data_IF_363322952718
#
_entry.id   IF_363322952718
#
_cell.length_a   1.000
_cell.length_b   1.000
_cell.length_c   1.000
_cell.angle_alpha   90.00
_cell.angle_beta   90.00
_cell.angle_gamma   90.00
#
_symmetry.space_group_name_H-M   'P 1'
#
loop_
_entity.id
_entity.type
_entity.pdbx_description
1 polymer ?
#
# COMPACT_ATOMS: atom_id res chain seq x y z
N UNK A 1 13.34 -7.12 3.97
CA UNK A 1 13.39 -6.60 5.69
C UNK A 1 13.09 -7.90 6.21
N UNK A 2 13.80 -8.50 6.51
CA UNK A 2 13.72 -9.51 7.12
C UNK A 2 15.14 -10.52 8.48
N UNK A 3 16.04 -9.51 7.57
CA UNK A 3 17.48 -10.05 8.62
C UNK A 3 17.85 -8.44 9.38
N UNK A 4 18.35 -8.47 10.15
CA UNK A 4 18.80 -7.97 11.49
C UNK A 4 18.73 -6.44 11.19
N UNK A 5 19.81 -6.21 10.19
CA UNK A 5 20.93 -4.39 9.58
C UNK A 5 19.01 -4.06 9.13
N UNK A 6 18.78 -4.55 8.27
CA UNK A 6 17.29 -3.67 7.46
C UNK A 6 16.40 -3.26 8.39
N UNK A 7 15.74 -4.63 9.22
CA UNK A 7 14.86 -4.01 9.83
C UNK A 7 14.79 -3.54 11.26
N UNK A 8 16.29 -3.25 11.93
CA UNK A 8 16.79 -1.85 12.64
C UNK A 8 16.89 -0.81 11.81
N UNK A 9 17.69 -0.64 10.64
CA UNK A 9 17.09 0.64 9.48
C UNK A 9 16.12 1.12 10.02
N UNK A 10 14.77 0.03 9.04
CA UNK A 10 13.43 0.45 8.92
C UNK A 10 12.62 1.29 10.12
N UNK A 11 13.18 0.61 11.41
CA UNK A 11 12.34 1.14 12.39
C UNK A 11 13.43 2.61 12.76
N UNK A 12 14.91 2.67 13.15
CA UNK A 12 15.17 3.70 13.40
C UNK A 12 15.01 5.13 11.98
N UNK A 13 15.16 4.59 11.38
CA UNK A 13 14.82 5.61 10.13
C UNK A 13 13.35 6.13 9.91
N UNK A 14 12.17 5.70 9.96
CA UNK A 14 11.33 5.75 10.10
C UNK A 14 10.61 6.79 11.29
N UNK A 15 10.87 5.81 12.24
CA UNK A 15 10.18 6.18 13.62
C UNK A 15 11.08 7.58 14.01
N UNK A 16 12.48 7.21 13.99
CA UNK A 16 13.02 8.58 14.68
C UNK A 16 12.63 9.93 13.20
N UNK A 17 12.43 9.51 12.25
CA UNK A 17 12.13 11.06 10.92
C UNK A 17 10.87 11.33 10.97
N UNK A 18 9.64 10.68 11.93
CA UNK A 18 8.67 10.95 12.12
C UNK A 18 8.95 11.54 13.38
N UNK A 19 9.48 11.37 14.74
CA UNK A 19 9.97 11.82 15.65
C UNK A 19 10.40 14.16 15.40
N UNK A 20 11.59 13.55 14.87
CA UNK A 20 12.09 14.58 14.16
C UNK A 20 11.04 15.89 13.28
N UNK A 21 10.13 15.48 12.83
CA UNK A 21 9.74 15.94 11.92
C UNK A 21 8.13 16.49 12.94
N UNK A 22 7.84 15.95 13.83
CA UNK A 22 6.65 16.26 14.77
C UNK A 22 7.50 17.39 15.94
N UNK A 23 9.13 17.01 16.34
CA UNK A 23 9.25 18.27 16.91
C UNK A 23 9.66 19.65 16.50
N UNK A 24 10.07 19.54 15.12
CA UNK A 24 10.64 20.80 14.33
C UNK A 24 9.07 21.44 14.25
N UNK A 25 7.98 20.42 13.73
CA UNK A 25 6.69 21.45 13.45
C UNK A 25 6.48 21.56 15.18
N UNK A 26 6.17 21.13 16.15
CA UNK A 26 5.93 21.84 17.29
C UNK A 26 6.44 23.05 17.76
N UNK A 27 8.33 22.82 17.17
CA UNK A 27 9.32 24.54 17.92
C UNK A 27 8.72 25.73 16.37
N UNK A 28 8.83 25.02 15.18
CA UNK A 28 8.14 26.00 14.15
C UNK A 28 7.71 26.07 13.03
N UNK A 29 6.35 25.58 13.34
CA UNK A 29 4.88 25.60 12.94
C UNK A 29 3.90 24.94 13.61
N UNK A 30 3.50 25.13 14.80
CA UNK A 30 2.60 24.44 15.55
C UNK A 30 1.05 24.16 14.83
N UNK A 31 0.68 24.57 14.51
CA UNK A 31 -0.87 24.92 13.47
C UNK A 31 -0.28 24.78 11.95
N UNK A 32 0.84 23.92 11.19
CA UNK A 32 0.40 23.13 10.36
C UNK A 32 0.07 22.18 10.71
N UNK A 33 -1.10 21.66 9.56
CA UNK A 33 -1.51 20.20 9.37
C UNK A 33 -0.16 19.37 9.38
N UNK A 34 -0.60 18.00 9.95
CA UNK A 34 0.30 16.97 9.15
C UNK A 34 -0.77 16.26 8.18
N UNK A 35 0.28 15.56 6.97
CA UNK A 35 -0.53 14.42 6.14
C UNK A 35 0.41 13.29 6.37
N UNK A 36 0.20 12.27 7.11
CA UNK A 36 0.94 10.90 6.90
C UNK A 36 0.30 10.15 5.88
N UNK A 37 1.29 9.41 4.89
CA UNK A 37 0.90 8.01 3.91
C UNK A 37 0.85 6.78 4.75
N UNK A 38 0.01 6.65 5.41
CA UNK A 38 0.13 5.59 6.00
C UNK A 38 -0.32 4.08 4.95
N UNK A 39 -0.57 2.73 5.72
CA UNK A 39 -0.68 1.47 4.82
C UNK A 39 -1.92 0.81 5.82
N UNK A 40 -3.34 0.13 4.69
CA UNK A 40 -4.36 -0.71 5.20
C UNK A 40 -3.41 -1.99 5.40
N UNK A 41 -2.19 -2.06 5.68
CA UNK A 41 -1.41 -3.45 6.24
C UNK A 41 -0.99 -3.48 7.30
N UNK A 42 -1.27 -1.72 8.21
CA UNK A 42 -1.38 -1.76 9.79
C UNK A 42 -1.77 -2.24 10.39
N UNK A 43 -2.89 -3.07 9.57
CA UNK A 43 -4.40 -3.57 10.32
C UNK A 43 -4.18 -5.08 10.31
N UNK A 44 -2.97 -5.41 9.51
CA UNK A 44 -2.91 -6.73 9.17
C UNK A 44 -4.79 -7.79 8.47
N UNK A 45 -5.14 -8.65 9.13
CA UNK A 45 -5.36 -9.64 8.62
C UNK A 45 -6.93 -10.01 9.79
N UNK A 46 -7.46 -8.27 10.61
CA UNK A 46 -8.47 -8.92 11.44
C UNK A 46 -9.60 -9.81 10.99
N UNK A 47 -10.16 -10.57 11.96
CA UNK A 47 -11.77 -11.21 11.65
C UNK A 47 -12.90 -10.63 11.93
N UNK A 48 -13.12 -9.45 11.78
CA UNK A 48 -13.86 -8.13 11.72
C UNK A 48 -13.55 -7.08 11.23
N UNK A 49 -14.80 -5.78 11.22
CA UNK A 49 -14.69 -5.02 9.99
C UNK A 49 -13.59 -4.12 10.72
N UNK A 50 -12.89 -3.61 9.60
CA UNK A 50 -11.95 -2.61 9.80
C UNK A 50 -12.55 -1.24 9.99
N UNK A 51 -12.37 -0.15 10.70
CA UNK A 51 -13.22 1.03 10.41
C UNK A 51 -12.09 1.61 10.64
N UNK A 52 -12.44 2.89 10.06
CA UNK A 52 -11.33 4.24 9.50
C UNK A 52 -10.55 4.89 11.22
N UNK A 53 -10.03 4.17 11.58
CA UNK A 53 -8.67 4.53 12.42
C UNK A 53 -9.47 4.52 14.13
N UNK A 54 -10.84 4.30 14.40
CA UNK A 54 -11.28 4.21 15.50
C UNK A 54 -12.24 3.16 15.54
N UNK A 55 -12.52 2.21 17.27
CA UNK A 55 -13.22 1.71 16.84
C UNK A 55 -14.18 2.16 18.35
N UNK A 56 -15.74 1.87 18.38
CA UNK A 56 -16.15 2.15 19.38
C UNK A 56 -16.43 0.52 20.40
N UNK A 57 -15.74 0.86 21.41
CA UNK A 57 -15.65 -0.87 22.60
C UNK A 57 -16.69 -0.58 23.55
N UNK A 58 -17.49 -1.56 23.45
CA UNK A 58 -18.38 -1.62 25.08
C UNK A 58 -17.60 -2.99 25.63
N UNK A 59 -17.10 -2.95 26.88
CA UNK A 59 -16.25 -4.01 27.54
C UNK A 59 -16.38 -3.50 29.16
N UNK A 60 -17.53 -4.43 29.63
CA UNK A 60 -17.82 -4.77 31.12
C UNK A 60 -19.19 -3.57 31.52
N UNK A 61 -19.50 -3.20 30.86
CA UNK A 61 -20.72 -2.18 30.61
C UNK A 61 -20.29 -0.95 30.75
N UNK A 62 -18.96 -0.70 30.26
CA UNK A 62 -18.34 0.63 30.07
C UNK A 62 -17.72 0.78 28.41
N UNK A 63 -18.54 2.17 27.53
CA UNK A 63 -17.72 2.37 26.67
C UNK A 63 -17.02 3.03 26.57
N UNK A 64 -15.99 2.84 25.07
CA UNK A 64 -15.03 3.77 24.87
C UNK A 64 -15.25 3.94 23.53
N UNK A 65 -14.13 5.24 23.20
CA UNK A 65 -13.74 4.76 21.49
C UNK A 65 -12.01 5.19 21.78
N UNK A 66 -11.80 4.01 21.16
CA UNK A 66 -10.41 3.54 21.02
C UNK A 66 -9.44 3.33 19.57
N UNK A 67 -8.19 3.86 19.78
CA UNK A 67 -7.38 3.59 18.37
C UNK A 67 -8.04 2.24 18.10
N UNK A 68 -8.21 1.54 16.52
CA UNK A 68 -8.48 0.72 16.07
C UNK A 68 -7.28 -0.51 16.28
N UNK A 69 -7.61 -1.20 16.81
CA UNK A 69 -6.20 -2.50 16.93
C UNK A 69 -5.51 -3.11 15.50
N UNK A 70 -4.00 -3.31 15.88
CA UNK A 70 -3.68 -2.92 14.70
C UNK A 70 -2.43 -4.11 14.81
N UNK A 71 -2.68 -5.19 13.96
CA UNK A 71 -1.49 -6.41 14.01
C UNK A 71 -0.74 -5.98 12.43
N UNK A 72 0.64 -5.36 12.71
CA UNK A 72 1.37 -5.19 11.45
C UNK A 72 1.98 -6.44 10.74
N UNK A 73 1.98 -6.85 9.68
CA UNK A 73 2.94 -8.38 9.39
C UNK A 73 4.25 -8.43 8.96
N UNK A 74 4.38 -6.73 9.10
CA UNK A 74 5.50 -7.05 9.12
C UNK A 74 6.63 -5.64 9.76
N UNK A 75 8.20 -5.45 9.73
CA UNK A 75 9.17 -4.53 10.92
C UNK A 75 8.48 -2.83 9.30
N UNK A 76 8.42 -3.01 8.10
CA UNK A 76 7.90 -2.17 7.69
C UNK A 76 6.25 -1.20 8.40
N UNK A 77 5.41 -2.18 8.35
CA UNK A 77 4.27 -1.56 8.72
C UNK A 77 4.10 -1.87 10.23
N UNK A 78 4.99 -2.53 10.94
CA UNK A 78 5.31 -1.90 12.37
C UNK A 78 5.49 -0.27 12.79
N UNK A 79 6.82 0.23 11.55
CA UNK A 79 7.10 1.31 11.97
C UNK A 79 5.99 2.01 11.73
N UNK A 80 5.19 2.03 10.72
CA UNK A 80 4.07 3.09 10.28
C UNK A 80 2.83 2.82 11.20
N UNK A 81 2.91 1.76 12.24
CA UNK A 81 1.77 1.80 13.45
C UNK A 81 2.87 2.41 14.77
N UNK A 82 4.16 2.64 14.55
CA UNK A 82 4.64 3.38 15.86
C UNK A 82 4.29 5.02 14.98
N UNK A 83 4.67 5.26 14.01
CA UNK A 83 4.49 6.56 13.52
C UNK A 83 2.59 7.07 13.76
N UNK A 84 1.84 6.29 13.42
CA UNK A 84 0.33 6.88 14.06
C UNK A 84 0.15 6.68 15.35
N UNK A 85 0.78 6.10 16.28
CA UNK A 85 0.95 6.50 17.81
C UNK A 85 1.87 7.31 18.04
N UNK A 86 2.52 7.95 17.92
CA UNK A 86 3.45 8.85 17.66
C UNK A 86 3.00 10.38 17.27
N UNK A 87 2.63 9.84 15.98
CA UNK A 87 1.60 11.69 15.92
C UNK A 87 -0.17 11.66 16.42
N UNK A 88 -0.60 10.35 17.43
CA UNK A 88 -1.84 10.64 17.81
C UNK A 88 -1.73 11.20 19.15
N UNK A 89 -0.44 10.88 19.86
CA UNK A 89 0.41 11.19 21.07
C UNK A 89 0.18 12.58 20.83
N UNK A 90 1.36 12.76 19.77
CA UNK A 90 1.44 14.40 19.72
C UNK A 90 0.27 15.65 19.37
N UNK A 91 -0.61 14.50 18.65
CA UNK A 91 -2.00 15.47 18.26
C UNK A 91 -3.00 15.88 19.99
N UNK A 92 -2.74 14.80 20.77
CA UNK A 92 -3.42 15.28 21.28
C UNK A 92 -2.68 16.02 23.01
N UNK A 93 -1.26 15.96 22.62
CA UNK A 93 -0.65 16.67 23.71
C UNK A 93 -0.33 18.04 23.41
N UNK A 94 0.10 18.42 21.82
CA UNK A 94 0.60 19.47 21.54
C UNK A 94 -0.50 20.31 20.47
N UNK A 95 -1.54 19.96 20.43
CA UNK A 95 -2.69 20.43 19.58
C UNK A 95 -2.43 20.44 17.98
N UNK A 96 -0.97 19.92 17.44
CA UNK A 96 -0.32 19.35 16.01
C UNK A 96 -2.25 19.01 15.47
N UNK A 97 -3.10 19.04 14.45
CA UNK A 97 -3.53 18.60 14.04
C UNK A 97 -3.22 17.55 12.86
N UNK A 98 -3.95 16.56 12.78
CA UNK A 98 -2.84 15.41 11.43
C UNK A 98 -4.03 14.40 11.05
N UNK A 99 -3.55 14.26 9.81
CA UNK A 99 -4.57 13.16 8.63
C UNK A 99 -4.18 11.93 8.43
N UNK A 100 -4.44 10.61 9.14
CA UNK A 100 -3.43 9.78 8.30
C UNK A 100 -4.24 8.88 7.50
N UNK A 101 -3.68 9.13 6.22
CA UNK A 101 -4.50 8.32 5.19
C UNK A 101 -3.31 6.85 4.78
N UNK A 102 -4.57 5.65 5.13
CA UNK A 102 -4.20 4.40 5.27
C UNK A 102 -4.39 4.17 3.95
N UNK A 103 -3.22 4.00 3.18
CA UNK A 103 -3.35 3.69 1.61
C UNK A 103 -3.43 2.07 1.52
N UNK A 104 -4.21 1.85 0.22
CA UNK A 104 -4.18 0.63 0.07
C UNK A 104 -3.16 0.29 -0.99
N UNK A 105 -3.23 -0.77 -1.92
CA UNK A 105 -1.92 -1.15 -3.27
C UNK A 105 -2.37 0.19 -4.36
N UNK A 106 -1.27 0.78 -4.15
CA UNK A 106 -1.49 1.61 -5.27
C UNK A 106 -1.09 1.25 -6.58
N UNK A 107 -1.52 1.32 -7.51
CA UNK A 107 -1.64 1.21 -8.79
C UNK A 107 -1.49 2.36 -9.70
N UNK A 108 -1.28 2.59 -11.03
CA UNK A 108 -0.78 3.39 -12.14
C UNK A 108 0.62 4.03 -12.08
N UNK A 109 0.77 4.53 -12.74
CA UNK A 109 2.23 4.87 -13.63
C UNK A 109 2.17 6.72 -13.76
N UNK A 110 1.08 7.14 -13.71
CA UNK A 110 0.96 8.28 -14.57
C UNK A 110 -0.27 9.06 -13.96
N UNK A 111 -0.04 10.62 -14.04
CA UNK A 111 -1.69 11.36 -13.80
C UNK A 111 -1.76 12.41 -14.86
N UNK A 112 -2.48 13.26 -15.28
CA UNK A 112 -2.81 13.85 -15.87
C UNK A 112 -1.58 14.78 -16.10
N UNK A 113 -0.89 15.52 -15.12
CA UNK A 113 0.57 16.22 -14.70
C UNK A 113 1.91 15.74 -15.45
N UNK A 114 1.90 14.51 -15.55
CA UNK A 114 2.88 13.75 -14.93
C UNK A 114 2.96 13.05 -16.81
N UNK A 115 1.83 13.01 -17.35
CA UNK A 115 1.89 12.47 -18.96
C UNK A 115 2.20 13.56 -19.16
N UNK A 116 1.69 14.90 -19.25
CA UNK A 116 2.18 16.35 -20.04
C UNK A 116 3.98 16.54 -20.40
N UNK A 117 4.77 15.88 -19.82
CA UNK A 117 6.19 16.00 -19.22
C UNK A 117 7.19 14.86 -19.05
N UNK A 118 7.84 14.11 -20.19
CA UNK A 118 8.80 13.12 -20.07
C UNK A 118 9.18 13.21 -18.67
N UNK A 119 9.32 14.21 -18.34
CA UNK A 119 10.76 14.32 -16.82
C UNK A 119 10.12 14.18 -16.05
N UNK A 120 8.68 14.28 -15.48
CA UNK A 120 7.72 13.87 -14.41
C UNK A 120 7.67 12.64 -14.44
N UNK A 121 8.20 11.65 -15.42
CA UNK A 121 7.48 10.32 -15.41
C UNK A 121 7.74 9.43 -13.97
N UNK A 122 6.73 8.81 -13.62
CA UNK A 122 7.20 8.14 -11.76
C UNK A 122 7.95 6.84 -12.39
N UNK A 123 8.81 6.26 -10.82
CA UNK A 123 9.39 5.03 -10.79
C UNK A 123 8.30 3.99 -11.01
N UNK A 124 7.95 3.06 -12.09
CA UNK A 124 7.50 2.00 -12.06
C UNK A 124 7.64 0.60 -11.30
N UNK A 125 7.52 1.04 -10.17
CA UNK A 125 8.07 -0.95 -9.23
C UNK A 125 7.34 -1.60 -9.52
N UNK A 126 8.05 -2.49 -10.12
CA UNK A 126 7.95 -4.12 -10.23
C UNK A 126 8.13 -5.39 -9.07
N UNK A 127 9.21 -5.06 -8.14
CA UNK A 127 10.33 -5.48 -7.62
C UNK A 127 9.90 -6.44 -6.58
N UNK A 128 10.16 -7.40 -5.98
CA UNK A 128 9.73 -7.93 -4.77
C UNK A 128 9.43 -6.96 -3.17
N UNK A 129 10.50 -6.17 -3.39
CA UNK A 129 10.43 -5.07 -2.27
C UNK A 129 9.37 -4.25 -2.18
N UNK A 130 9.21 -3.42 -3.40
CA UNK A 130 8.59 -1.87 -3.61
C UNK A 130 7.36 -2.53 -4.75
N UNK A 131 7.25 -3.54 -5.33
CA UNK A 131 6.66 -3.52 -6.53
C UNK A 131 5.16 -3.80 -5.77
N UNK A 132 4.17 -3.54 -6.16
CA UNK A 132 2.76 -3.89 -5.91
C UNK A 132 2.57 -4.90 -6.85
N UNK A 133 1.32 -5.67 -6.52
CA UNK A 133 0.89 -7.00 -7.01
C UNK A 133 0.52 -6.75 -8.75
N UNK A 134 -0.23 -5.41 -8.71
CA UNK A 134 -0.82 -5.21 -10.29
C UNK A 134 0.44 -4.56 -11.28
N UNK A 135 0.99 -3.82 -10.49
CA UNK A 135 1.83 -2.88 -11.69
C UNK A 135 3.04 -4.38 -11.79
N UNK A 136 3.67 -5.38 -10.99
CA UNK A 136 3.94 -6.61 -11.28
C UNK A 136 3.72 -7.82 -11.93
N UNK A 137 2.53 -8.00 -11.92
CA UNK A 137 1.56 -8.54 -13.05
C UNK A 137 1.54 -8.04 -14.51
N UNK A 138 1.64 -6.39 -14.74
CA UNK A 138 1.43 -5.83 -15.62
C UNK A 138 3.23 -6.11 -16.20
N UNK A 139 3.98 -5.64 -15.61
CA UNK A 139 5.44 -5.82 -16.21
C UNK A 139 5.75 -7.13 -16.56
N UNK A 140 5.63 -8.19 -15.91
CA UNK A 140 5.69 -9.93 -16.15
C UNK A 140 4.81 -10.18 -17.21
N UNK A 141 4.20 -9.36 -17.27
CA UNK A 141 3.25 -9.80 -19.04
C UNK A 141 3.81 -8.81 -20.61
N UNK A 142 4.66 -7.38 -19.83
CA UNK A 142 5.12 -7.02 -21.28
C UNK A 142 6.63 -7.10 -20.83
N UNK A 143 7.06 -8.48 -20.28
CA UNK A 143 8.38 -8.77 -20.81
C UNK A 143 8.04 -10.76 -20.66
N UNK A 144 7.12 -10.98 -20.76
CA UNK A 144 7.03 -12.38 -21.49
C UNK A 144 7.63 -13.71 -20.06
N UNK A 145 7.11 -12.95 -18.97
CA UNK A 145 7.07 -13.59 -17.43
C UNK A 145 6.32 -14.28 -17.27
N UNK A 146 5.55 -15.52 -16.64
CA UNK A 146 4.88 -15.93 -15.61
C UNK A 146 4.02 -14.74 -14.36
N UNK A 147 2.95 -14.98 -14.80
CA UNK A 147 2.20 -13.42 -13.62
C UNK A 147 2.18 -14.54 -12.42
N UNK A 148 3.21 -14.14 -11.46
CA UNK A 148 3.65 -14.61 -10.16
C UNK A 148 2.49 -14.49 -9.14
N UNK A 149 1.63 -15.17 -8.84
CA UNK A 149 0.65 -15.40 -7.65
C UNK A 149 0.85 -15.74 -6.63
N UNK A 150 1.25 -15.72 -5.78
CA UNK A 150 1.68 -15.90 -4.44
C UNK A 150 0.60 -16.80 -3.42
N UNK A 151 0.93 -18.33 -3.36
CA UNK A 151 -0.01 -19.12 -2.86
C UNK A 151 -1.10 -19.78 -3.41
N UNK A 152 -2.35 -19.46 -2.99
CA UNK A 152 -3.59 -19.62 -3.65
C UNK A 152 -4.20 -18.73 -4.56
N UNK A 153 -3.93 -17.37 -4.30
CA UNK A 153 -4.27 -16.11 -4.40
C UNK A 153 -5.28 -15.28 -4.01
N UNK A 154 -5.79 -16.16 -2.99
CA UNK A 154 -7.16 -16.13 -2.26
C UNK A 154 -6.77 -14.76 -1.18
N UNK A 155 -5.57 -13.59 -1.31
CA UNK A 155 -5.62 -12.63 -0.56
C UNK A 155 -6.64 -11.16 -1.11
N UNK A 156 -7.59 -10.76 -0.71
CA UNK A 156 -8.24 -9.36 -0.74
C UNK A 156 -7.13 -8.48 -0.51
N UNK A 157 -7.41 -7.61 -1.78
CA UNK A 157 -6.82 -6.03 -1.48
C UNK A 157 -7.37 -4.77 -1.96
N UNK A 158 -7.15 -3.52 -0.78
CA UNK A 158 -7.93 -2.66 -1.41
C UNK A 158 -7.22 -1.80 -2.41
N UNK A 159 -7.47 -1.92 -3.49
CA UNK A 159 -7.23 -0.68 -4.60
C UNK A 159 -7.00 0.57 -4.42
N UNK A 160 -6.07 0.98 -5.47
CA UNK A 160 -6.13 2.53 -4.99
C UNK A 160 -5.40 3.19 -6.58
N UNK A 161 -6.12 3.77 -7.34
CA UNK A 161 -5.37 4.52 -8.17
C UNK A 161 -4.51 5.93 -8.06
N UNK A 162 -3.56 6.09 -8.48
CA UNK A 162 -2.47 6.66 -8.59
C UNK A 162 -3.19 8.40 -8.59
N UNK A 163 -4.00 8.64 -9.33
CA UNK A 163 -4.48 10.05 -9.25
C UNK A 163 -5.59 9.96 -8.04
N UNK A 164 -6.13 9.06 -7.55
CA UNK A 164 -7.16 8.96 -6.61
C UNK A 164 -6.00 8.98 -4.89
N UNK A 165 -4.77 8.83 -5.23
CA UNK A 165 -3.72 9.05 -4.30
C UNK A 165 -3.11 10.50 -4.15
N UNK A 166 -3.39 11.11 -5.14
CA UNK A 166 -2.75 12.75 -5.14
C UNK A 166 -4.04 13.56 -4.37
N UNK A 167 -5.20 12.93 -5.20
CA UNK A 167 -6.11 13.84 -5.05
C UNK A 167 -6.88 13.67 -3.29
N UNK A 168 -6.54 12.56 -2.45
CA UNK A 168 -6.55 11.92 -1.56
C UNK A 168 -5.95 12.70 -0.61
N UNK A 169 -4.52 13.29 -1.22
CA UNK A 169 -3.67 14.66 -0.29
C UNK A 169 -3.93 15.75 -0.78
N UNK A 170 -4.50 15.80 -1.34
CA UNK A 170 -5.34 17.24 -1.88
C UNK A 170 -6.25 17.66 -0.39
N UNK A 171 -7.23 16.81 -1.02
CA UNK A 171 -8.53 16.49 -0.35
C UNK A 171 -8.17 17.06 1.31
N UNK A 172 -7.11 16.01 2.27
CA UNK A 172 -6.94 16.17 3.38
C UNK A 172 -6.36 17.49 3.65
N UNK A 173 -5.43 18.25 2.68
CA UNK A 173 -5.04 19.33 2.83
C UNK A 173 -6.03 20.58 3.49
N UNK A 174 -6.97 20.34 2.31
CA UNK A 174 -7.83 21.48 1.93
C UNK A 174 -8.77 21.81 2.87
N UNK A 175 -9.41 20.12 3.51
CA UNK A 175 -10.29 20.01 4.68
C UNK A 175 -9.19 19.28 5.75
N UNK A 176 -8.36 20.08 6.41
CA UNK A 176 -7.74 19.87 7.68
C UNK A 176 -8.28 19.40 8.67
N UNK A 177 -7.43 18.52 9.36
CA UNK A 177 -8.17 18.04 10.99
C UNK A 177 -8.43 19.40 11.51
N UNK A 178 -9.28 19.06 13.03
CA UNK A 178 -9.17 20.17 13.97
C UNK A 178 -7.67 20.24 14.92
N UNK A 179 -7.62 20.99 15.68
CA UNK A 179 -6.50 21.48 16.43
C UNK A 179 -6.79 20.21 17.83
N UNK A 180 -5.78 19.16 17.59
CA UNK A 180 -5.49 18.10 18.48
C UNK A 180 -6.56 17.01 17.84
N UNK A 181 -6.73 17.19 16.78
CA UNK A 181 -7.11 15.74 16.26
C UNK A 181 -6.51 15.03 15.58
N UNK A 182 -6.53 13.72 15.78
CA UNK A 182 -6.00 12.42 14.71
C UNK A 182 -6.97 12.50 14.11
N UNK A 183 -7.06 12.32 13.00
CA UNK A 183 -8.16 11.57 12.04
C UNK A 183 -8.08 10.69 10.54
N UNK A 184 -8.30 9.52 10.71
CA UNK A 184 -7.71 8.32 10.07
C UNK A 184 -8.68 8.34 8.87
N UNK A 185 -8.20 7.94 7.70
CA UNK A 185 -8.92 7.62 6.63
C UNK A 185 -8.22 6.68 6.10
N UNK A 186 -9.51 5.37 5.70
CA UNK A 186 -8.70 4.44 5.03
C UNK A 186 -8.59 4.64 3.34
N UNK A 187 -7.41 4.79 2.70
CA UNK A 187 -7.37 4.98 1.14
C UNK A 187 -7.48 4.24 0.48
N UNK A 188 -8.45 3.99 -0.19
CA UNK A 188 -8.91 2.54 -1.47
C UNK A 188 -10.23 2.83 -1.75
N UNK A 189 -10.34 2.54 -3.21
CA UNK A 189 -11.33 2.81 -3.86
C UNK A 189 -12.37 1.90 -3.98
N UNK A 190 -11.51 0.26 -4.25
CA UNK A 190 -12.21 -0.86 -4.46
C UNK A 190 -11.21 -2.28 -3.85
N UNK A 191 -12.06 -3.48 -3.99
CA UNK A 191 -11.04 -4.32 -3.36
C UNK A 191 -11.26 -5.53 -4.60
N UNK A 192 -9.61 -6.38 -5.02
CA UNK A 192 -9.56 -7.38 -5.73
C UNK A 192 -8.76 -8.30 -4.90
N UNK A 193 -9.04 -9.38 -5.51
CA UNK A 193 -8.55 -10.81 -5.16
C UNK A 193 -7.07 -10.59 -5.90
N UNK A 194 -5.99 -11.36 -5.33
CA UNK A 194 -5.11 -11.43 -6.14
C UNK A 194 -5.10 -12.50 -7.35
N UNK A 195 -5.92 -13.59 -7.32
CA UNK A 195 -5.95 -14.69 -8.21
C UNK A 195 -6.59 -14.19 -9.46
N UNK A 196 -8.36 -13.14 -8.97
CA UNK A 196 -8.89 -12.40 -10.27
C UNK A 196 -8.01 -11.40 -10.51
N UNK A 197 -7.10 -10.45 -9.92
CA UNK A 197 -6.26 -9.50 -10.63
C UNK A 197 -5.17 -10.05 -11.87
N UNK A 198 -5.10 -11.09 -11.41
CA UNK A 198 -3.63 -12.37 -12.46
C UNK A 198 -4.70 -12.62 -13.46
N UNK A 199 -5.99 -13.00 -13.37
CA UNK A 199 -6.77 -13.27 -14.74
C UNK A 199 -7.21 -12.24 -15.32
N UNK A 200 -7.17 -10.86 -15.04
CA UNK A 200 -7.52 -10.02 -15.69
C UNK A 200 -6.75 -9.18 -16.69
N UNK A 201 -5.37 -9.11 -15.80
CA UNK A 201 -4.17 -8.90 -17.07
C UNK A 201 -3.69 -9.86 -17.36
N UNK A 202 -3.99 -11.15 -17.66
CA UNK A 202 -4.32 -12.15 -18.68
C UNK A 202 -4.74 -12.31 -19.65
N UNK A 203 -5.93 -11.82 -19.50
CA UNK A 203 -6.89 -11.57 -20.71
C UNK A 203 -6.90 -10.35 -21.31
N UNK A 204 -6.22 -8.98 -20.71
CA UNK A 204 -5.79 -7.85 -21.44
C UNK A 204 -4.64 -8.07 -22.11
N UNK A 205 -3.13 -8.41 -21.26
CA UNK A 205 -2.48 -9.02 -22.31
C UNK A 205 -2.47 -10.06 -23.21
N UNK A 206 -3.07 -10.96 -23.22
CA UNK A 206 -3.58 -12.05 -24.83
C UNK A 206 -4.51 -11.15 -25.42
N UNK A 207 -5.01 -10.22 -25.66
CA UNK A 207 -6.34 -9.33 -26.14
C UNK A 207 -5.05 -8.02 -27.02
N UNK A 208 -3.71 -8.08 -26.57
CA UNK A 208 -2.76 -7.21 -27.13
C UNK A 208 -1.69 -7.75 -27.35
N UNK A 209 -2.61 -9.33 -28.23
CA UNK A 209 -1.35 -10.76 -28.46
C UNK A 209 -0.19 -11.06 -27.86
N UNK A 210 0.11 -10.99 -26.87
CA UNK A 210 0.42 -11.44 -25.56
C UNK A 210 0.81 -12.78 -24.95
N UNK A 211 1.70 -13.60 -24.59
CA UNK A 211 1.31 -14.87 -24.35
C UNK A 211 1.55 -14.52 -23.07
N UNK A 212 0.65 -14.71 -21.75
CA UNK A 212 0.75 -14.79 -20.70
C UNK A 212 0.12 -15.70 -19.77
N UNK A 213 1.29 -16.46 -19.63
CA UNK A 213 0.98 -17.08 -18.38
C UNK A 213 0.80 -16.75 -17.06
N UNK A 214 0.08 -18.00 -16.23
CA UNK A 214 -0.02 -17.64 -14.28
C UNK A 214 0.55 -18.91 -14.01
N UNK A 215 1.79 -18.41 -13.00
CA UNK A 215 2.53 -19.52 -12.16
C UNK A 215 1.98 -19.15 -10.32
N UNK A 216 1.82 -20.38 -10.21
CA UNK A 216 1.32 -19.86 -8.62
C UNK A 216 2.91 -20.69 -7.77
N UNK A 217 3.24 -19.67 -6.74
CA UNK A 217 4.60 -19.79 -6.40
C UNK A 217 4.24 -19.74 -4.92
N UNK A 218 5.22 -20.54 -4.35
CA UNK A 218 5.07 -19.99 -2.51
C UNK A 218 5.14 -18.93 -2.11
N UNK A 219 4.10 -18.98 -1.00
CA UNK A 219 4.20 -17.34 -0.90
C UNK A 219 5.18 -16.78 0.42
N UNK A 220 6.00 -16.15 -0.02
CA UNK A 220 7.01 -15.88 0.66
C UNK A 220 7.21 -15.10 1.94
N UNK A 221 5.22 -14.85 2.27
CA UNK A 221 4.51 -13.61 3.94
C UNK A 221 4.18 -15.17 4.60
N UNK A 222 4.01 -14.57 6.22
CA UNK A 222 3.33 -14.67 6.63
C UNK A 222 1.95 -14.40 7.03
N UNK A 223 1.07 -14.38 5.78
CA UNK A 223 -0.45 -14.26 6.18
C UNK A 223 -1.37 -15.62 5.44
N UNK A 224 -2.57 -14.78 6.00
CA UNK A 224 -3.65 -16.41 5.84
C UNK A 224 -3.96 -15.92 4.61
N UNK A 225 -4.33 -16.92 3.60
CA UNK A 225 -4.47 -17.32 1.90
C UNK A 225 -5.58 -16.88 1.88
N UNK A 226 -6.55 -17.10 2.83
CA UNK A 226 -7.66 -16.54 2.83
C UNK A 226 -8.03 -16.12 3.80
N UNK A 227 -8.68 -14.79 4.25
CA UNK A 227 -8.89 -13.88 5.13
C UNK A 227 -10.60 -12.85 4.79
N UNK A 228 -11.09 -12.63 6.10
CA UNK A 228 -12.05 -11.57 5.79
C UNK A 228 -11.39 -10.39 5.79
N UNK A 229 -12.01 -9.89 4.50
CA UNK A 229 -11.40 -8.42 4.14
C UNK A 229 -12.97 -7.24 4.22
N UNK A 230 -13.50 -6.68 5.25
CA UNK A 230 -14.64 -5.89 5.22
C UNK A 230 -13.93 -4.46 5.58
N UNK A 231 -13.18 -3.33 4.77
CA UNK A 231 -12.73 -1.88 5.67
C UNK A 231 -13.80 -0.90 4.83
N UNK A 232 -14.29 -0.21 5.80
CA UNK A 232 -14.70 1.32 5.93
C UNK A 232 -13.64 2.42 5.04
N UNK A 233 -14.27 2.65 4.00
CA UNK A 233 -13.32 3.30 3.60
C UNK A 233 -14.03 4.98 2.65
N UNK A 234 -15.20 5.00 3.54
CA UNK A 234 -16.63 6.46 2.59
C UNK A 234 -15.87 7.52 2.87
N UNK A 235 -15.12 7.52 4.52
CA UNK A 235 -14.92 8.93 4.54
C UNK A 235 -14.14 9.90 3.69
N UNK A 236 -13.53 9.56 2.63
CA UNK A 236 -12.49 10.65 1.83
C UNK A 236 -13.63 10.54 0.47
N UNK A 237 -14.41 9.63 0.25
CA UNK A 237 -15.99 9.82 -0.69
C UNK A 237 -16.55 11.18 0.03
N UNK A 238 -16.92 11.29 1.33
CA UNK A 238 -17.43 12.17 2.26
C UNK A 238 -16.79 13.52 1.52
N UNK A 239 -15.16 13.65 1.82
CA UNK A 239 -14.70 14.72 1.65
C UNK A 239 -15.11 15.47 0.00
N UNK A 240 -15.31 14.36 -0.35
CA UNK A 240 -15.47 14.73 -2.40
C UNK A 240 -14.29 13.87 -3.37
N UNK A 241 -13.63 13.25 -2.86
CA UNK A 241 -13.12 11.95 -3.73
C UNK A 241 -14.13 11.40 -4.48
N UNK A 242 -13.97 11.23 -5.76
CA UNK A 242 -14.52 10.55 -7.36
C UNK A 242 -14.09 9.84 -7.24
N UNK A 243 -14.09 8.40 -7.22
CA UNK A 243 -13.04 7.26 -7.43
C UNK A 243 -12.80 6.99 -9.23
N UNK A 244 -11.44 6.64 -9.25
CA UNK A 244 -10.94 6.34 -10.78
C UNK A 244 -10.99 4.48 -10.21
N UNK A 245 -12.07 3.89 -10.53
CA UNK A 245 -11.60 2.43 -10.48
C UNK A 245 -10.87 1.47 -11.55
N UNK A 246 -10.10 0.30 -10.81
CA UNK A 246 -9.97 -0.56 -12.30
C UNK A 246 -10.44 -1.02 -13.25
N UNK A 247 -9.84 -0.19 -14.51
CA UNK A 247 -10.49 -0.97 -15.94
C UNK A 247 -9.73 -1.49 -16.52
N UNK A 248 -10.36 -2.13 -17.38
CA UNK A 248 -8.86 -2.79 -18.87
C UNK A 248 -8.27 -2.37 -19.38
N UNK A 249 -8.92 -0.96 -19.51
CA UNK A 249 -7.98 0.14 -20.51
C UNK A 249 -6.84 0.48 -19.34
N UNK A 250 -6.96 0.74 -18.51
CA UNK A 250 -5.71 1.40 -17.01
C UNK A 250 -4.81 -0.08 -17.35
N UNK A 251 -5.51 -1.07 -17.21
CA UNK A 251 -4.13 -2.60 -17.26
C UNK A 251 -3.54 -2.27 -18.37
N UNK A 252 -4.19 -1.99 -20.11
CA UNK A 252 -3.81 -2.29 -21.28
C UNK A 252 -2.51 -0.86 -21.16
N UNK A 253 -2.63 0.03 -20.23
CA UNK A 253 -1.97 1.33 -20.35
C UNK A 253 -0.56 1.30 -19.57
N UNK A 254 -0.74 0.27 -18.50
CA UNK A 254 0.29 -0.50 -17.64
C UNK A 254 0.89 -1.54 -18.57
N UNK A 255 0.64 -2.25 -18.72
CA UNK A 255 1.29 -2.96 -19.93
C UNK A 255 1.89 -2.51 -20.76
N UNK A 256 1.33 -1.70 -21.90
CA UNK A 256 1.81 -0.28 -22.89
C UNK A 256 3.27 0.49 -22.63
N UNK A 257 3.60 0.85 -21.18
CA UNK A 257 4.34 1.44 -20.35
C UNK A 257 5.53 0.34 -20.09
N UNK A 258 5.22 -0.60 -19.56
CA UNK A 258 6.33 -1.63 -19.06
C UNK A 258 7.23 -2.43 -20.35
N UNK A 259 5.92 -2.14 -21.64
CA UNK A 259 7.05 -2.80 -23.11
C UNK A 259 7.54 -1.23 -23.96
N UNK A 260 7.45 -0.43 -23.32
CA UNK A 260 8.29 0.90 -23.89
C UNK A 260 9.39 0.97 -22.89
N UNK A 261 9.58 0.31 -21.90
CA UNK A 261 10.60 0.51 -21.18
C UNK A 261 11.08 -0.81 -20.57
N UNK A 262 10.68 -2.30 -21.71
CA UNK A 262 11.23 -3.61 -21.36
C UNK A 262 12.40 -3.87 -21.20
N UNK A 263 13.35 -2.93 -21.67
CA UNK A 263 14.89 -2.96 -21.95
C UNK A 263 15.67 -2.47 -20.61
N UNK A 264 15.25 -1.93 -20.13
CA UNK A 264 15.18 -1.38 -18.17
C UNK A 264 14.50 -2.52 -17.69
N UNK A 265 13.81 -4.12 -17.87
CA UNK A 265 13.60 -4.49 -16.51
C UNK A 265 14.52 -5.49 -16.28
N UNK A 266 14.77 -5.64 -14.89
CA UNK A 266 15.50 -6.45 -14.48
C UNK A 266 14.53 -7.69 -13.99
N UNK A 267 14.43 -8.66 -14.69
CA UNK A 267 13.64 -9.48 -14.35
C UNK A 267 14.16 -10.90 -12.46
N UNK A 268 15.86 -10.52 -12.92
CA UNK A 268 16.19 -11.42 -11.37
C UNK A 268 15.38 -10.87 -10.22
N UNK A 269 14.62 -9.58 -9.82
CA UNK A 269 14.21 -9.05 -8.82
C UNK A 269 12.60 -9.15 -8.91
N UNK A 270 12.21 -9.85 -9.72
CA UNK A 270 10.85 -10.26 -9.53
C UNK A 270 10.23 -11.20 -8.69
N UNK A 271 11.30 -12.39 -8.91
CA UNK A 271 10.77 -13.64 -7.70
C UNK A 271 11.46 -13.03 -5.70
N UNK A 272 10.61 -13.45 -5.26
CA UNK A 272 10.99 -13.26 -4.29
C UNK A 272 12.17 -14.30 -3.24
N UNK A 273 13.59 -13.32 -2.97
CA UNK A 273 14.80 -13.97 -2.76
C UNK A 273 14.90 -14.32 -1.18
N UNK A 274 13.97 -13.88 -0.46
CA UNK A 274 13.59 -14.28 1.08
C UNK A 274 12.20 -14.91 1.05
N UNK A 275 12.59 -15.88 2.23
CA UNK A 275 11.15 -16.63 2.82
C UNK A 275 11.09 -16.25 4.19
N UNK A 276 9.72 -16.00 4.97
CA UNK A 276 9.04 -14.55 6.27
C UNK A 276 9.13 -15.81 7.33
N UNK A 277 9.61 -16.86 6.69
CA UNK A 277 8.55 -18.27 7.69
C UNK A 277 10.57 -18.75 8.07
N UNK A 278 11.12 -18.97 7.45
CA UNK A 278 12.32 -19.26 7.89
C UNK A 278 13.91 -18.32 8.42
N UNK A 279 14.12 -18.12 9.27
CA UNK A 279 14.97 -17.56 9.76
C UNK A 279 16.43 -17.68 8.70
N UNK A 280 16.96 -17.04 8.09
CA UNK A 280 18.31 -17.13 7.04
C UNK A 280 18.00 -17.94 6.08
N UNK A 281 16.79 -18.28 5.59
CA UNK A 281 16.82 -19.55 4.30
C UNK A 281 16.82 -18.09 2.62
N UNK A 282 17.61 -18.25 2.11
CA UNK A 282 17.57 -17.85 1.18
C UNK A 282 16.75 -18.56 0.08
N UNK A 283 15.78 -18.07 -0.64
CA UNK A 283 14.57 -18.89 -1.79
C UNK A 283 15.94 -19.37 -2.99
N UNK A 284 16.33 -20.40 -3.26
CA UNK A 284 17.12 -20.37 -4.29
C UNK A 284 16.30 -19.77 -5.33
N UNK A 285 17.65 -18.63 -6.26
CA UNK A 285 17.24 -18.31 -7.75
C UNK A 285 17.08 -19.83 -8.81
N UNK A 286 15.58 -20.02 -8.93
CA UNK A 286 15.34 -21.08 -10.35
C UNK A 286 16.28 -20.49 -11.04
N UNK A 287 16.91 -21.73 -11.84
CA UNK A 287 17.67 -21.56 -12.94
C UNK A 287 16.79 -20.69 -14.18
N UNK A 288 17.39 -19.60 -14.72
CA UNK A 288 16.33 -19.32 -15.98
C UNK A 288 16.85 -20.22 -17.16
N UNK A 289 16.03 -21.07 -18.06
CA UNK A 289 16.64 -21.66 -18.96
C UNK A 289 15.87 -20.80 -19.87
#
# INVERSE_FOLDING_TARGET
MIDREHAVFTQMNNIAGTLNVLYAMKEFTPKAQLVKLGSMGEYGTPNIDIEEGWLEVEHNGRKDRLPYPKQPPSFYHLSKVADSDNIMFTCRIWGIPATDLNQGVVYGVETAETASDARLTNRYDYDQVFGTVLNRFCVEAAVGHPLTVYGKGGQTRGMLNIEDTVRCIELACVNPAQPGEFRVFNQFTESCGVAELALRVQEVGRSMGLNVAVEHVPNPRVEKEEHYYNAKHTGLEELGLKPHHLTDQVIRRLIEVAQANRDRVDSSVIRPTVSWREAGSKVAPTPVK
#
